data_IF_564482797217
#
_entry.id   IF_564482797217
#
_cell.length_a   1.000
_cell.length_b   1.000
_cell.length_c   1.000
_cell.angle_alpha   90.00
_cell.angle_beta   90.00
_cell.angle_gamma   90.00
#
_symmetry.space_group_name_H-M   'P 1'
#
loop_
_entity.id
_entity.type
_entity.pdbx_description
1 polymer ?
#
# COMPACT_ATOMS: atom_id res chain seq x y z
N UNK A 1 21.36 -11.61 0.07
CA UNK A 1 22.92 -11.40 0.48
C UNK A 1 22.66 -10.19 2.15
N UNK A 2 21.58 -9.21 1.97
CA UNK A 2 21.20 -8.79 2.87
C UNK A 2 20.71 -9.32 4.71
N UNK A 3 20.11 -10.70 4.35
CA UNK A 3 18.97 -10.89 5.06
C UNK A 3 20.47 -12.21 6.24
N UNK A 4 21.51 -12.47 5.11
CA UNK A 4 22.93 -13.64 5.62
C UNK A 4 23.71 -12.55 7.02
N UNK A 5 24.25 -11.58 6.26
CA UNK A 5 24.76 -10.29 7.09
C UNK A 5 23.87 -9.82 8.12
N UNK A 6 22.45 -9.79 8.33
CA UNK A 6 21.90 -9.57 9.57
C UNK A 6 21.64 -11.20 10.61
N UNK A 7 21.73 -11.72 10.07
CA UNK A 7 21.56 -13.25 10.73
C UNK A 7 22.47 -13.41 11.22
N UNK A 8 24.11 -13.16 10.83
CA UNK A 8 25.57 -13.27 10.82
C UNK A 8 25.77 -12.06 12.66
N UNK A 9 24.72 -10.71 12.14
CA UNK A 9 24.89 -10.13 13.23
C UNK A 9 24.09 -10.37 14.47
N UNK A 10 23.14 -10.70 14.57
CA UNK A 10 22.47 -11.85 15.19
C UNK A 10 23.06 -12.49 16.46
N UNK A 11 23.65 -13.45 15.62
CA UNK A 11 24.48 -14.55 15.81
C UNK A 11 25.25 -14.12 16.87
N UNK A 12 25.87 -13.12 16.19
CA UNK A 12 27.51 -12.54 16.83
C UNK A 12 27.03 -11.40 18.35
N UNK A 13 25.69 -11.01 18.13
CA UNK A 13 25.23 -10.61 19.54
C UNK A 13 24.56 -11.60 20.61
N UNK A 14 24.30 -12.39 20.09
CA UNK A 14 23.78 -13.70 20.95
C UNK A 14 25.02 -14.72 21.32
N UNK A 15 26.17 -14.75 20.72
CA UNK A 15 26.83 -15.50 21.14
C UNK A 15 28.21 -14.25 22.45
N UNK A 16 28.33 -12.80 22.03
CA UNK A 16 28.68 -12.03 23.37
C UNK A 16 27.84 -11.90 24.24
N UNK A 17 26.34 -12.49 24.58
CA UNK A 17 25.70 -12.34 25.36
C UNK A 17 25.54 -13.60 26.34
N UNK A 18 26.12 -14.68 25.72
CA UNK A 18 26.42 -16.24 26.14
C UNK A 18 27.40 -15.51 27.13
N UNK A 19 28.45 -15.08 27.00
CA UNK A 19 29.99 -14.19 27.73
C UNK A 19 29.36 -14.02 29.05
N UNK A 20 27.92 -13.58 29.45
CA UNK A 20 27.33 -12.55 30.89
C UNK A 20 26.50 -13.37 30.88
N UNK A 21 26.18 -14.47 31.87
CA UNK A 21 26.01 -14.87 33.68
C UNK A 21 23.85 -15.25 33.16
N UNK A 22 23.79 -14.50 31.98
CA UNK A 22 21.72 -15.18 31.75
C UNK A 22 21.50 -15.32 31.08
N UNK A 23 21.53 -16.74 30.45
CA UNK A 23 20.72 -17.09 29.24
C UNK A 23 19.23 -16.65 29.09
N UNK A 24 18.52 -16.31 29.82
CA UNK A 24 17.50 -15.72 30.08
C UNK A 24 17.35 -13.96 29.45
N UNK A 25 18.87 -13.53 29.60
CA UNK A 25 18.77 -12.02 28.69
C UNK A 25 19.05 -12.34 27.74
N UNK A 26 19.84 -13.43 26.54
CA UNK A 26 19.81 -14.10 25.45
C UNK A 26 18.22 -13.79 25.03
N UNK A 27 17.31 -14.96 25.45
CA UNK A 27 16.06 -14.88 25.22
C UNK A 27 14.97 -13.96 24.94
N UNK A 28 15.81 -12.54 25.94
CA UNK A 28 14.79 -11.51 25.90
C UNK A 28 14.90 -10.69 24.72
N UNK A 29 16.49 -10.67 24.29
CA UNK A 29 16.97 -10.02 23.25
C UNK A 29 16.66 -10.67 22.08
N UNK A 30 16.52 -12.00 21.65
CA UNK A 30 15.98 -12.93 20.41
C UNK A 30 14.71 -12.35 20.13
N UNK A 31 13.67 -12.50 21.29
CA UNK A 31 12.50 -12.37 21.09
C UNK A 31 12.06 -10.63 21.01
N UNK A 32 12.60 -9.61 21.78
CA UNK A 32 12.48 -8.32 21.29
C UNK A 32 12.83 -8.22 19.31
N UNK A 33 13.71 -8.59 19.27
CA UNK A 33 14.87 -8.27 17.93
C UNK A 33 13.49 -9.09 16.77
N UNK A 34 13.09 -10.17 17.41
CA UNK A 34 11.91 -10.84 16.21
C UNK A 34 10.37 -10.01 16.53
N UNK A 35 10.10 -9.51 17.57
CA UNK A 35 9.36 -8.86 17.68
C UNK A 35 9.07 -7.57 17.12
N UNK A 36 10.07 -7.18 17.04
CA UNK A 36 10.58 -5.53 16.31
C UNK A 36 10.49 -6.17 14.91
N UNK A 37 11.25 -6.95 14.29
CA UNK A 37 10.93 -7.84 13.16
C UNK A 37 9.13 -7.85 12.56
N UNK A 38 8.71 -8.40 13.40
CA UNK A 38 7.25 -8.56 13.11
C UNK A 38 6.68 -7.36 13.31
N UNK A 39 6.98 -6.63 14.38
CA UNK A 39 6.30 -4.74 14.08
C UNK A 39 6.89 -4.33 12.66
N UNK A 40 7.90 -4.45 12.59
CA UNK A 40 8.49 -3.59 10.98
C UNK A 40 7.59 -4.33 10.03
N UNK A 41 7.62 -4.80 10.13
CA UNK A 41 6.65 -5.69 9.06
C UNK A 41 5.23 -5.63 8.30
N UNK A 42 4.72 -5.36 9.78
CA UNK A 42 3.04 -5.01 10.07
C UNK A 42 2.96 -3.27 10.16
N UNK A 43 3.67 -2.76 10.51
CA UNK A 43 3.51 -1.10 10.65
C UNK A 43 3.45 -0.45 9.19
N UNK A 44 1.85 0.03 8.69
CA UNK A 44 1.83 0.78 7.59
C UNK A 44 2.74 1.82 7.45
N UNK A 45 3.19 1.93 6.68
CA UNK A 45 4.38 2.68 6.04
C UNK A 45 3.71 4.29 6.14
N UNK A 46 3.95 5.26 7.20
CA UNK A 46 2.94 6.49 7.40
C UNK A 46 2.83 7.33 5.98
N UNK A 47 3.79 6.90 4.81
CA UNK A 47 3.52 7.76 3.95
C UNK A 47 1.81 7.41 3.02
N UNK A 48 1.60 6.05 3.46
CA UNK A 48 0.26 5.88 2.74
C UNK A 48 -0.72 6.29 3.22
N UNK A 49 -1.04 6.89 5.11
CA UNK A 49 -1.92 7.40 5.98
C UNK A 49 -1.91 8.74 5.50
N UNK A 50 -1.12 9.48 5.37
CA UNK A 50 -0.70 10.94 4.64
C UNK A 50 -0.92 11.16 3.48
N UNK A 51 -1.09 10.13 2.79
CA UNK A 51 -1.47 10.41 1.32
C UNK A 51 -3.26 10.38 1.01
N UNK A 52 -3.33 9.72 2.46
CA UNK A 52 -4.95 9.29 2.27
C UNK A 52 -5.82 10.35 2.80
N UNK A 53 -4.75 10.72 3.64
CA UNK A 53 -5.62 11.96 4.48
C UNK A 53 -5.24 13.25 3.88
N UNK A 54 -4.83 13.56 2.77
CA UNK A 54 -4.30 14.56 1.73
C UNK A 54 -5.97 14.30 0.73
N UNK A 55 -6.16 13.33 0.55
CA UNK A 55 -7.32 12.80 -0.38
C UNK A 55 -8.35 13.26 0.46
N UNK A 56 -8.53 13.31 1.86
CA UNK A 56 -9.74 13.05 2.31
C UNK A 56 -10.41 14.67 2.59
N UNK A 57 -8.83 15.83 2.52
CA UNK A 57 -8.77 17.19 2.82
C UNK A 57 -9.53 17.89 1.18
N UNK A 58 -9.27 17.05 0.15
CA UNK A 58 -9.40 17.57 -0.85
C UNK A 58 -11.18 17.34 -1.02
N UNK A 59 -11.67 16.64 -0.10
CA UNK A 59 -13.80 16.36 -0.59
C UNK A 59 -13.75 14.45 -0.82
N UNK A 60 -11.89 13.83 -0.90
CA UNK A 60 -12.81 12.23 -1.42
C UNK A 60 -13.21 11.66 0.13
N UNK A 61 -14.21 11.09 -0.04
CA UNK A 61 -14.83 9.98 1.03
C UNK A 61 -13.95 8.67 0.80
N UNK A 62 -13.35 8.16 1.78
CA UNK A 62 -12.70 6.80 1.62
C UNK A 62 -13.41 5.93 2.61
N UNK A 63 -13.17 5.20 1.76
CA UNK A 63 -14.59 3.77 2.38
C UNK A 63 -13.07 2.38 1.75
N UNK A 64 -13.56 1.52 3.37
CA UNK A 64 -12.48 0.25 3.54
C UNK A 64 -12.87 -0.62 2.78
N UNK A 65 -12.00 -1.36 1.61
CA UNK A 65 -12.20 -2.19 1.05
C UNK A 65 -11.78 -4.07 1.45
N UNK A 66 -11.09 -4.14 2.53
CA UNK A 66 -10.86 -4.74 3.24
C UNK A 66 -9.08 -4.26 4.07
N UNK A 67 -8.29 -5.28 4.34
CA UNK A 67 -7.00 -5.05 5.78
C UNK A 67 -6.08 -3.97 5.01
N UNK A 68 -5.66 -3.94 3.27
CA UNK A 68 -4.98 -3.07 2.49
C UNK A 68 -5.46 -2.09 1.39
N UNK A 69 -6.85 -2.15 1.44
CA UNK A 69 -7.52 -1.37 0.44
C UNK A 69 -8.90 -0.52 0.64
N UNK A 70 -8.86 0.99 0.02
CA UNK A 70 -9.32 1.98 -0.15
C UNK A 70 -10.33 2.59 -1.01
N UNK A 71 -11.53 2.07 -1.11
CA UNK A 71 -12.13 2.95 -2.42
C UNK A 71 -12.26 4.46 -2.01
N UNK A 72 -11.60 5.43 -2.96
CA UNK A 72 -11.80 6.62 -2.86
C UNK A 72 -12.74 7.12 -3.90
N UNK A 73 -13.43 8.06 -3.50
CA UNK A 73 -14.95 8.46 -4.51
C UNK A 73 -15.01 10.04 -3.97
N UNK A 74 -14.66 10.72 -5.01
CA UNK A 74 -14.48 12.67 -5.01
C UNK A 74 -14.80 12.95 -6.76
N UNK A 75 -14.38 14.38 -6.36
CA UNK A 75 -14.49 14.99 -7.69
C UNK A 75 -13.73 14.35 -8.92
N UNK A 76 -12.75 13.76 -8.80
CA UNK A 76 -11.94 13.38 -9.89
C UNK A 76 -12.15 12.32 -10.22
N UNK A 77 -13.70 11.42 -9.99
CA UNK A 77 -13.76 9.50 -10.06
C UNK A 77 -13.69 8.69 -8.66
N UNK A 78 -14.08 7.71 -9.12
CA UNK A 78 -13.64 6.59 -8.53
C UNK A 78 -12.14 5.69 -8.17
N UNK A 79 -11.50 5.47 -7.49
CA UNK A 79 -10.41 5.01 -7.33
C UNK A 79 -10.13 4.09 -5.90
N UNK A 80 -9.98 2.71 -6.87
CA UNK A 80 -9.59 1.64 -5.73
C UNK A 80 -8.09 1.73 -5.33
N UNK A 81 -7.40 2.46 -4.14
CA UNK A 81 -6.05 2.40 -3.57
C UNK A 81 -5.76 0.80 -3.38
N UNK A 82 -4.74 0.53 -3.01
CA UNK A 82 -4.19 -0.64 -3.00
C UNK A 82 -3.07 0.16 -1.90
N UNK A 83 -2.85 -0.03 -0.50
CA UNK A 83 -2.08 0.95 0.32
C UNK A 83 -1.15 -0.08 0.73
N UNK A 84 -0.90 -1.41 0.07
CA UNK A 84 0.23 -2.50 0.84
C UNK A 84 1.36 -1.53 0.18
N UNK A 85 2.40 -1.07 0.61
CA UNK A 85 3.76 -0.24 -0.02
C UNK A 85 4.62 -1.11 -0.55
N UNK A 86 4.27 -2.28 -1.02
CA UNK A 86 5.77 -3.24 -1.85
C UNK A 86 6.92 -1.99 -2.79
N UNK A 87 8.02 -2.86 -2.54
CA UNK A 87 8.83 -2.21 -2.92
C UNK A 87 8.80 -2.77 -4.48
N UNK A 88 9.44 -1.83 -5.40
CA UNK A 88 9.43 -1.94 -6.50
C UNK A 88 10.71 -2.52 -7.14
N UNK A 89 11.35 -3.44 -8.23
CA UNK A 89 12.72 -3.82 -8.53
C UNK A 89 12.94 -3.56 -9.79
N UNK A 90 14.21 -3.56 -10.21
CA UNK A 90 14.45 -3.41 -11.64
C UNK A 90 14.03 -4.28 -12.31
N UNK A 91 13.85 -5.29 -12.18
CA UNK A 91 12.95 -6.77 -12.59
C UNK A 91 11.58 -6.41 -12.84
N UNK A 92 11.00 -5.30 -12.83
CA UNK A 92 9.47 -4.55 -12.58
C UNK A 92 8.56 -5.49 -11.89
N UNK A 93 9.13 -6.14 -10.66
CA UNK A 93 8.47 -6.95 -9.64
C UNK A 93 7.98 -6.05 -8.76
N UNK A 94 7.11 -6.17 -7.95
CA UNK A 94 6.17 -5.30 -7.24
C UNK A 94 6.07 -6.42 -5.72
N UNK A 95 6.93 -6.12 -4.41
CA UNK A 95 6.80 -7.14 -3.36
C UNK A 95 7.14 -8.86 -3.96
N UNK A 96 8.01 -8.51 -4.68
CA UNK A 96 8.30 -10.22 -5.58
C UNK A 96 7.73 -10.85 -6.53
N UNK A 97 6.66 -10.36 -6.78
CA UNK A 97 5.35 -10.56 -7.33
C UNK A 97 5.95 -10.22 -8.95
N UNK A 98 5.50 -10.42 -10.57
CA UNK A 98 5.93 -9.66 -11.54
C UNK A 98 4.54 -8.73 -11.34
N UNK A 99 4.72 -7.41 -11.67
CA UNK A 99 4.21 -6.15 -12.07
C UNK A 99 2.84 -6.43 -12.68
N UNK A 100 2.86 -7.10 -13.72
CA UNK A 100 1.80 -7.67 -14.52
C UNK A 100 0.66 -8.02 -14.02
N UNK A 101 0.98 -9.29 -13.33
CA UNK A 101 0.27 -9.95 -12.43
C UNK A 101 -0.42 -9.53 -11.19
N UNK A 102 0.19 -8.31 -10.45
CA UNK A 102 -0.31 -7.58 -9.68
C UNK A 102 -1.33 -6.94 -10.17
N UNK A 103 -0.63 -5.90 -11.18
CA UNK A 103 -1.97 -5.28 -11.95
C UNK A 103 -2.96 -6.14 -12.50
N UNK A 104 -3.48 -7.38 -12.75
CA UNK A 104 -4.18 -8.41 -13.34
C UNK A 104 -5.10 -8.10 -12.23
N UNK A 105 -4.11 -8.77 -11.04
CA UNK A 105 -5.33 -8.97 -9.84
C UNK A 105 -6.20 -7.57 -9.40
N UNK A 106 -4.93 -6.53 -9.34
CA UNK A 106 -5.80 -5.11 -9.04
C UNK A 106 -6.88 -4.61 -9.96
N UNK A 107 -7.04 -5.04 -11.48
CA UNK A 107 -8.27 -4.74 -12.13
C UNK A 107 -9.23 -5.65 -12.21
N UNK A 108 -9.20 -7.64 -11.46
CA UNK A 108 -10.22 -7.92 -11.63
C UNK A 108 -10.81 -7.75 -10.29
N UNK A 109 -9.99 -6.87 -9.19
CA UNK A 109 -10.29 -6.72 -8.13
C UNK A 109 -11.53 -5.04 -8.11
N UNK A 110 -11.11 -4.27 -9.22
CA UNK A 110 -11.72 -3.07 -9.85
C UNK A 110 -13.35 -3.41 -10.34
N UNK A 111 -12.97 -4.77 -11.31
CA UNK A 111 -14.03 -4.73 -11.82
C UNK A 111 -15.15 -5.33 -11.16
N UNK A 112 -15.12 -6.14 -10.42
CA UNK A 112 -15.79 -6.32 -8.92
C UNK A 112 -16.27 -5.41 -7.96
N UNK A 113 -15.73 -4.28 -7.96
CA UNK A 113 -16.38 -2.69 -7.20
C UNK A 113 -17.40 -2.50 -8.32
N UNK A 114 -16.80 -2.05 -9.68
CA UNK A 114 -17.10 -1.35 -10.63
C UNK A 114 -18.87 -2.10 -11.41
N UNK A 115 -19.16 -3.77 -10.64
CA UNK A 115 -20.29 -4.37 -10.10
C UNK A 115 -21.22 -3.64 -9.68
N UNK A 116 -20.75 -3.48 -8.46
CA UNK A 116 -21.03 -3.21 -6.98
C UNK A 116 -21.73 -1.64 -7.28
N UNK A 117 -20.77 -0.88 -7.85
CA UNK A 117 -21.52 0.78 -7.83
C UNK A 117 -21.98 1.13 -9.11
N UNK A 118 -21.51 0.47 -9.92
CA UNK A 118 -22.16 0.74 -11.35
C UNK A 118 -21.71 1.86 -12.15
N UNK A 119 -20.37 2.36 -11.84
CA UNK A 119 -19.26 3.13 -12.65
C UNK A 119 -18.20 2.95 -12.83
N UNK A 120 -17.26 3.05 -13.34
CA UNK A 120 -15.96 2.93 -13.82
C UNK A 120 -15.34 2.82 -12.72
N UNK A 121 -14.43 2.33 -11.99
CA UNK A 121 -13.16 1.97 -10.87
C UNK A 121 -12.20 2.21 -11.27
N UNK A 122 -10.90 3.06 -11.15
CA UNK A 122 -9.45 3.36 -11.55
C UNK A 122 -8.78 2.55 -10.18
N UNK A 123 -8.16 1.41 -10.87
CA UNK A 123 -7.37 0.69 -9.46
C UNK A 123 -6.21 1.40 -9.65
N UNK A 124 -5.34 1.82 -8.20
CA UNK A 124 -4.23 2.56 -8.03
C UNK A 124 -3.37 1.87 -6.92
N UNK A 125 -2.23 1.09 -7.34
CA UNK A 125 -1.72 0.11 -6.94
C UNK A 125 -0.36 1.48 -6.18
N UNK A 126 -0.08 1.34 -4.86
CA UNK A 126 0.39 2.28 -4.44
C UNK A 126 2.57 1.78 -3.72
N UNK A 127 3.69 1.79 -4.41
CA UNK A 127 4.67 1.34 -4.47
C UNK A 127 5.72 2.64 -3.81
N UNK A 128 6.87 1.54 -3.18
CA UNK A 128 8.20 2.15 -2.76
C UNK A 128 9.53 2.09 -4.03
N UNK A 129 10.56 3.13 -3.71
CA UNK A 129 11.29 2.65 -5.16
C UNK A 129 11.65 3.78 -5.51
N UNK A 130 12.02 3.34 -6.71
CA UNK A 130 12.18 4.60 -7.56
C UNK A 130 11.19 4.04 -9.16
N UNK A 131 10.40 4.64 -9.74
CA UNK A 131 9.79 4.41 -10.82
C UNK A 131 10.33 5.07 -12.39
N UNK A 132 10.31 5.02 -13.29
CA UNK A 132 10.72 5.31 -14.39
C UNK A 132 9.65 6.90 -14.75
N UNK A 133 8.40 7.07 -14.24
CA UNK A 133 7.56 7.66 -14.53
C UNK A 133 7.08 8.10 -13.20
N UNK A 134 6.60 9.39 -12.36
CA UNK A 134 5.71 9.67 -11.22
C UNK A 134 5.24 8.58 -11.36
N UNK A 135 3.90 8.47 -12.38
CA UNK A 135 2.49 7.22 -12.31
C UNK A 135 2.94 6.44 -13.75
N UNK A 136 3.66 5.45 -13.53
CA UNK A 136 3.47 4.35 -14.85
C UNK A 136 1.80 3.81 -14.36
N UNK A 137 1.16 3.77 -16.23
CA UNK A 137 -0.22 2.85 -16.37
C UNK A 137 0.63 1.66 -17.18
N UNK A 138 0.23 0.40 -16.33
CA UNK A 138 -0.12 -0.60 -16.52
C UNK A 138 -1.67 -1.86 -17.37
N UNK A 139 -1.93 -1.64 -18.08
CA UNK A 139 -2.96 -1.44 -18.67
C UNK A 139 -3.98 -0.27 -18.33
N UNK A 140 -5.41 -0.83 -17.45
CA UNK A 140 -5.84 0.22 -16.80
C UNK A 140 -6.03 0.36 -15.33
N UNK A 141 -4.41 -0.17 -15.07
CA UNK A 141 -4.43 0.00 -13.42
C UNK A 141 -2.88 1.20 -13.26
N UNK A 142 -2.82 2.10 -12.42
CA UNK A 142 -2.05 3.02 -12.22
C UNK A 142 -1.03 2.52 -10.85
N UNK A 143 0.03 2.55 -11.38
CA UNK A 143 1.29 1.94 -9.94
C UNK A 143 2.23 3.33 -10.05
N UNK A 144 2.58 3.97 -8.51
CA UNK A 144 2.63 5.02 -8.10
C UNK A 144 3.21 5.39 -7.00
N UNK A 145 3.69 6.01 -6.51
CA UNK A 145 4.31 6.24 -5.08
C UNK A 145 3.28 7.35 -4.73
N UNK A 146 3.34 7.11 -3.45
CA UNK A 146 1.83 7.54 -2.68
C UNK A 146 1.75 9.27 -2.90
N UNK A 147 2.78 10.00 -2.84
CA UNK A 147 2.71 11.42 -3.14
C UNK A 147 1.93 11.77 -4.75
N UNK A 148 2.45 10.70 -5.93
CA UNK A 148 2.26 10.81 -6.89
C UNK A 148 0.80 10.61 -7.59
N UNK A 149 0.65 9.69 -6.82
CA UNK A 149 -0.66 9.12 -7.29
C UNK A 149 -1.70 10.01 -7.06
N UNK A 150 -1.64 10.78 -5.66
CA UNK A 150 -2.50 11.98 -4.95
C UNK A 150 -2.04 13.08 -5.67
N UNK A 151 -0.98 13.18 -6.21
CA UNK A 151 -1.25 14.56 -7.26
C UNK A 151 -1.81 14.40 -8.67
N UNK A 152 -1.45 12.91 -8.97
CA UNK A 152 -2.53 12.85 -10.20
C UNK A 152 -3.76 12.35 -9.68
N UNK A 153 -4.86 12.03 -8.67
CA UNK A 153 -5.98 12.16 -8.29
C UNK A 153 -6.07 13.60 -8.32
N UNK A 154 -5.93 14.37 -7.55
CA UNK A 154 -6.24 15.73 -7.52
C UNK A 154 -5.80 16.56 -9.04
N UNK A 155 -4.75 16.37 -9.94
CA UNK A 155 -5.00 16.58 -11.07
C UNK A 155 -5.94 16.49 -12.47
N UNK A 156 -7.03 15.61 -12.46
CA UNK A 156 -7.88 14.91 -12.57
C UNK A 156 -9.60 16.55 -12.88
N UNK A 157 -9.37 16.70 -13.73
CA UNK A 157 -11.04 17.31 -13.77
C UNK A 157 -12.00 16.53 -13.02
N UNK A 158 -12.69 17.33 -12.35
CA UNK A 158 -14.30 17.48 -12.00
C UNK A 158 -14.35 16.30 -12.78
N UNK A 159 -15.45 15.04 -12.65
CA UNK A 159 -16.24 14.07 -13.06
C UNK A 159 -17.35 13.65 -12.27
N UNK A 160 -17.63 13.82 -11.36
CA UNK A 160 -18.81 13.55 -10.26
C UNK A 160 -18.84 14.74 -9.10
N UNK A 161 -20.35 14.93 -9.34
CA UNK A 161 -20.62 16.04 -8.74
C UNK A 161 -20.94 15.38 -6.89
N UNK A 162 -21.59 16.47 -6.06
CA UNK A 162 -21.36 16.23 -4.55
C UNK A 162 -22.49 14.81 -4.17
N UNK A 163 -23.69 14.49 -5.51
CA UNK A 163 -24.88 14.00 -4.79
C UNK A 163 -24.16 12.81 -5.74
N UNK A 164 -23.70 12.78 -6.48
CA UNK A 164 -22.95 11.37 -6.97
C UNK A 164 -22.21 10.50 -5.74
N UNK A 165 -21.33 11.37 -5.20
CA UNK A 165 -20.44 10.82 -4.49
C UNK A 165 -21.75 10.09 -2.85
N UNK A 166 -22.10 11.39 -2.76
CA UNK A 166 -22.87 10.24 -1.75
C UNK A 166 -23.77 9.02 -2.02
N UNK A 167 -24.16 9.55 -3.46
CA UNK A 167 -25.25 8.12 -3.72
C UNK A 167 -23.92 6.60 -4.11
N UNK A 168 -22.58 6.94 -4.34
CA UNK A 168 -21.75 5.75 -4.90
C UNK A 168 -21.19 5.54 -3.45
N UNK A 169 -21.36 6.44 -2.25
CA UNK A 169 -20.92 5.76 -0.96
C UNK A 169 -22.35 5.00 -0.05
N UNK A 170 -22.99 5.54 -0.94
CA UNK A 170 -24.00 4.51 -0.07
C UNK A 170 -24.53 3.12 -0.59
N UNK A 171 -24.15 3.09 -2.03
CA UNK A 171 -24.48 1.58 -3.23
C UNK A 171 -23.10 1.00 -2.37
N UNK A 172 -22.18 1.40 -1.64
CA UNK A 172 -20.91 0.65 -1.38
C UNK A 172 -21.31 -0.38 0.12
N UNK A 173 -22.28 0.97 0.57
CA UNK A 173 -23.12 -0.02 2.38
C UNK A 173 -24.09 -0.95 2.22
N UNK A 174 -24.58 -0.67 1.49
CA UNK A 174 -25.97 -2.00 1.21
C UNK A 174 -25.35 -2.98 0.38
#
# INVERSE_FOLDING_TARGET
MRFAVRGAVAAALGVMAAGFLDWRAGVLVAGLTLLTYVLLDTVPRADGARSLRSLRGAGYRLLRDGPHRYLAVGPGGVYLVFARLDPVSPSRRIGGVPAERVAERAAAHAARQERVLGTEVVPVVLVTGRLPEPVVRLGRVLVARPRDAVRHILGRPEALDDADVRRLVERHRS
#
